data_IF_385416103873
#
_entry.id   IF_385416103873
#
_cell.length_a   1.000
_cell.length_b   1.000
_cell.length_c   1.000
_cell.angle_alpha   90.00
_cell.angle_beta   90.00
_cell.angle_gamma   90.00
#
_symmetry.space_group_name_H-M   'P 1'
#
loop_
_entity.id
_entity.type
_entity.pdbx_description
1 polymer ?
#
# COMPACT_ATOMS: atom_id res chain seq x y z
N UNK A 1 -35.16 -12.83 -18.25
CA UNK A 1 -34.05 -12.21 -18.23
C UNK A 1 -32.90 -13.04 -17.30
N UNK A 2 -33.22 -14.26 -17.08
CA UNK A 2 -32.96 -15.15 -16.49
C UNK A 2 -32.28 -16.45 -17.27
N UNK A 3 -32.95 -16.46 -18.56
CA UNK A 3 -31.85 -17.95 -19.00
C UNK A 3 -30.60 -17.27 -20.51
N UNK A 4 -29.88 -16.07 -20.24
CA UNK A 4 -28.73 -16.04 -20.68
C UNK A 4 -27.69 -16.36 -20.55
N UNK A 5 -27.71 -16.86 -18.69
CA UNK A 5 -26.39 -16.78 -18.00
C UNK A 5 -26.04 -18.58 -17.64
N UNK A 6 -26.49 -19.47 -18.23
CA UNK A 6 -26.34 -20.50 -18.24
C UNK A 6 -25.65 -21.29 -19.72
N UNK A 7 -25.58 -20.31 -20.75
CA UNK A 7 -24.99 -20.49 -22.41
C UNK A 7 -23.90 -20.03 -22.09
N UNK A 8 -22.83 -19.33 -20.92
CA UNK A 8 -21.76 -18.90 -20.99
C UNK A 8 -20.63 -20.31 -20.54
N UNK A 9 -19.38 -20.08 -20.98
CA UNK A 9 -18.32 -20.94 -20.52
C UNK A 9 -18.23 -20.70 -18.92
N UNK A 10 -17.99 -21.87 -18.09
CA UNK A 10 -18.12 -21.94 -16.70
C UNK A 10 -16.75 -20.82 -16.09
N UNK A 11 -15.62 -20.60 -16.94
CA UNK A 11 -14.85 -19.40 -16.36
C UNK A 11 -15.55 -18.40 -16.33
N UNK A 12 -16.24 -17.74 -17.06
CA UNK A 12 -17.18 -16.34 -17.58
C UNK A 12 -17.57 -16.04 -16.55
N UNK A 13 -18.83 -17.61 -16.43
CA UNK A 13 -19.66 -17.43 -15.19
C UNK A 13 -19.12 -17.05 -13.91
N UNK A 14 -18.12 -17.97 -13.40
CA UNK A 14 -16.97 -17.62 -11.83
C UNK A 14 -16.47 -16.37 -11.93
N UNK A 15 -15.74 -15.58 -13.01
CA UNK A 15 -15.62 -14.35 -13.40
C UNK A 15 -16.21 -13.08 -13.04
N UNK A 16 -18.17 -13.87 -13.74
CA UNK A 16 -19.00 -12.84 -13.22
C UNK A 16 -18.88 -12.66 -11.51
N UNK A 17 -19.19 -14.23 -10.79
CA UNK A 17 -19.56 -14.30 -9.57
C UNK A 17 -18.21 -13.83 -8.64
N UNK A 18 -17.33 -13.87 -9.10
CA UNK A 18 -16.33 -13.15 -8.21
C UNK A 18 -16.19 -11.41 -8.33
N UNK A 19 -16.43 -11.28 -9.56
CA UNK A 19 -16.86 -9.79 -9.59
C UNK A 19 -17.61 -8.96 -9.19
N UNK A 20 -18.60 -9.83 -9.25
CA UNK A 20 -20.00 -9.45 -7.79
C UNK A 20 -19.72 -9.21 -6.55
N UNK A 21 -19.16 -10.50 -6.42
CA UNK A 21 -18.68 -10.19 -4.93
C UNK A 21 -17.70 -9.14 -4.45
N UNK A 22 -16.57 -8.75 -5.10
CA UNK A 22 -15.90 -7.55 -5.18
C UNK A 22 -16.92 -6.22 -5.40
N UNK A 23 -17.91 -6.03 -6.08
CA UNK A 23 -18.25 -5.01 -6.27
C UNK A 23 -19.25 -4.94 -5.00
N UNK A 24 -20.04 -5.98 -4.55
CA UNK A 24 -20.57 -6.06 -2.80
C UNK A 24 -20.15 -5.74 -1.56
N UNK A 25 -18.42 -6.00 -2.01
CA UNK A 25 -17.36 -6.06 -0.79
C UNK A 25 -17.32 -7.26 0.15
N UNK A 26 -17.68 -8.02 -0.70
CA UNK A 26 -17.12 -9.31 0.21
C UNK A 26 -15.95 -9.88 0.07
N UNK A 27 -15.51 -9.14 -0.82
CA UNK A 27 -13.88 -9.18 -0.89
C UNK A 27 -13.49 -7.63 -1.55
N UNK A 28 -13.08 -6.73 -0.10
CA UNK A 28 -12.68 -5.60 0.01
C UNK A 28 -11.58 -5.01 -0.84
N UNK A 29 -11.78 -3.69 -1.18
CA UNK A 29 -10.25 -3.27 -1.93
C UNK A 29 -9.14 -3.46 -1.07
N UNK A 30 -7.73 -3.86 -1.79
CA UNK A 30 -6.91 -4.27 -1.38
C UNK A 30 -6.62 -5.50 -0.05
N UNK A 31 -7.59 -6.22 -0.09
CA UNK A 31 -8.06 -7.73 0.19
C UNK A 31 -7.43 -8.57 -0.29
N UNK A 32 -6.93 -9.69 0.20
CA UNK A 32 -6.37 -10.60 -0.80
C UNK A 32 -7.87 -11.81 -0.92
N UNK A 33 -7.38 -12.38 -2.45
CA UNK A 33 -8.76 -13.26 -2.58
C UNK A 33 -8.49 -14.48 -2.31
N UNK A 34 -9.25 -15.40 -1.97
CA UNK A 34 -8.83 -17.05 -2.01
C UNK A 34 -8.18 -17.37 -2.80
N UNK A 35 -6.87 -17.94 -2.89
CA UNK A 35 -6.68 -18.72 -3.57
C UNK A 35 -7.05 -19.53 -4.68
N UNK A 36 -6.56 -19.75 -5.58
CA UNK A 36 -6.67 -20.31 -7.05
C UNK A 36 -7.18 -22.49 -6.62
N UNK A 37 -6.69 -22.62 -5.79
CA UNK A 37 -7.42 -24.21 -4.90
C UNK A 37 -8.21 -24.09 -4.25
N UNK A 38 -8.26 -23.09 -3.28
CA UNK A 38 -9.91 -22.53 -2.46
C UNK A 38 -11.10 -22.47 -3.40
N UNK A 39 -10.62 -21.58 -4.36
CA UNK A 39 -11.38 -21.35 -5.41
C UNK A 39 -12.03 -22.54 -6.56
N UNK A 40 -11.25 -23.27 -6.67
CA UNK A 40 -11.42 -24.61 -7.49
C UNK A 40 -12.57 -25.49 -6.63
N UNK A 41 -12.19 -25.30 -5.29
CA UNK A 41 -12.86 -26.78 -4.23
C UNK A 41 -14.23 -25.69 -4.07
N UNK A 42 -14.56 -24.09 -3.77
CA UNK A 42 -15.76 -23.95 -3.72
C UNK A 42 -16.87 -23.72 -5.02
N UNK A 43 -16.02 -23.74 -6.22
CA UNK A 43 -17.00 -23.46 -7.25
C UNK A 43 -16.75 -25.19 -7.97
N UNK A 44 -16.73 -25.95 -7.27
CA UNK A 44 -16.42 -27.59 -7.86
C UNK A 44 -16.20 -27.75 -9.26
N UNK A 45 -15.02 -26.90 -9.73
CA UNK A 45 -14.35 -26.89 -11.31
C UNK A 45 -12.32 -26.85 -10.84
N UNK A 46 -12.48 -27.19 -11.69
CA UNK A 46 -10.77 -26.99 -11.85
C UNK A 46 -9.87 -25.79 -11.68
N UNK A 47 -8.87 -25.89 -11.60
CA UNK A 47 -7.80 -24.86 -10.63
C UNK A 47 -7.62 -24.17 -11.90
N UNK A 48 -7.78 -24.99 -13.42
CA UNK A 48 -7.45 -24.14 -14.79
C UNK A 48 -8.44 -23.60 -15.22
N UNK A 49 -9.94 -23.32 -14.36
CA UNK A 49 -10.62 -23.17 -15.11
C UNK A 49 -10.82 -21.59 -14.22
N UNK A 50 -10.61 -21.68 -12.81
CA UNK A 50 -10.35 -20.80 -11.82
C UNK A 50 -9.03 -19.76 -12.32
N UNK A 51 -8.06 -19.94 -12.85
CA UNK A 51 -7.38 -19.00 -13.22
C UNK A 51 -7.60 -18.94 -14.27
N UNK A 52 -8.11 -19.10 -15.51
CA UNK A 52 -8.69 -18.81 -16.77
C UNK A 52 -9.76 -17.11 -16.38
N UNK A 53 -10.49 -17.87 -15.47
CA UNK A 53 -11.38 -16.11 -14.86
C UNK A 53 -10.79 -15.62 -14.33
N UNK A 54 -9.73 -15.74 -13.35
CA UNK A 54 -9.04 -14.80 -12.45
C UNK A 54 -7.94 -13.82 -13.54
N UNK A 55 -7.64 -14.55 -14.82
CA UNK A 55 -6.76 -14.06 -15.61
C UNK A 55 -7.29 -12.61 -15.99
N UNK A 56 -8.77 -12.98 -16.78
CA UNK A 56 -9.78 -12.20 -16.82
C UNK A 56 -9.86 -10.66 -16.31
N UNK A 57 -10.00 -11.24 -14.75
CA UNK A 57 -10.56 -9.86 -13.66
C UNK A 57 -9.02 -9.57 -13.61
N UNK A 58 -8.00 -9.88 -13.41
CA UNK A 58 -6.27 -9.50 -14.03
C UNK A 58 -6.64 -8.22 -15.18
N UNK A 59 -6.54 -9.04 -16.13
CA UNK A 59 -6.85 -8.01 -17.67
C UNK A 59 -7.65 -6.45 -17.38
N UNK A 60 -8.85 -6.95 -16.64
CA UNK A 60 -9.77 -5.95 -16.20
C UNK A 60 -9.45 -5.07 -15.08
N UNK A 61 -8.06 -5.25 -14.56
CA UNK A 61 -7.45 -4.30 -13.27
C UNK A 61 -8.48 -4.47 -11.93
N UNK A 62 -9.40 -5.31 -12.23
CA UNK A 62 -10.44 -5.91 -11.02
C UNK A 62 -9.45 -6.48 -9.71
N UNK A 63 -8.58 -7.45 -10.29
CA UNK A 63 -7.56 -7.54 -8.98
C UNK A 63 -6.04 -7.82 -9.72
N UNK A 64 -4.85 -7.84 -8.97
CA UNK A 64 -3.37 -7.45 -8.91
C UNK A 64 -2.84 -9.01 -8.32
N UNK A 65 -2.24 -9.49 -9.24
CA UNK A 65 -1.69 -10.93 -8.73
C UNK A 65 -0.02 -10.18 -8.19
N UNK A 66 0.61 -11.10 -7.67
CA UNK A 66 1.83 -10.65 -6.49
C UNK A 66 2.43 -11.91 -6.75
N UNK A 67 3.47 -12.18 -7.08
CA UNK A 67 4.71 -13.44 -7.41
C UNK A 67 4.77 -13.41 -5.33
N UNK A 68 4.31 -15.17 -5.11
CA UNK A 68 4.66 -15.73 -3.49
C UNK A 68 3.92 -14.91 -2.54
N UNK A 69 2.53 -13.91 -2.89
CA UNK A 69 1.95 -13.29 -1.99
C UNK A 69 0.38 -13.88 -2.34
N UNK A 70 -0.31 -14.02 -3.97
CA UNK A 70 -1.60 -14.17 -4.06
C UNK A 70 -1.81 -13.26 -4.86
N UNK A 71 -3.51 -13.65 -5.33
CA UNK A 71 -4.19 -12.06 -5.76
C UNK A 71 -4.60 -11.14 -4.89
N UNK A 72 -4.99 -9.62 -5.38
CA UNK A 72 -5.52 -8.69 -4.44
C UNK A 72 -6.72 -8.18 -5.14
N UNK A 73 -7.28 -7.43 -4.61
CA UNK A 73 -9.05 -6.81 -5.16
C UNK A 73 -8.07 -5.69 -5.51
N UNK A 74 -8.09 -5.47 -6.58
CA UNK A 74 -7.31 -3.91 -7.20
C UNK A 74 -8.16 -2.77 -6.94
N UNK A 75 -7.99 -1.40 -7.36
CA UNK A 75 -8.98 -0.39 -7.98
C UNK A 75 -8.88 0.15 -9.61
N UNK A 76 -9.97 -0.03 -10.40
CA UNK A 76 -9.95 0.54 -11.62
C UNK A 76 -9.11 1.28 -12.35
N UNK A 77 -8.50 2.04 -11.40
CA UNK A 77 -8.09 4.06 -11.97
C UNK A 77 -7.10 4.05 -11.80
N UNK A 78 -5.91 2.87 -11.49
CA UNK A 78 -4.25 2.80 -11.51
C UNK A 78 -4.14 2.78 -13.23
N UNK A 79 -3.86 4.23 -13.55
CA UNK A 79 -3.41 4.30 -14.30
C UNK A 79 -1.73 4.25 -14.15
N UNK A 80 -0.78 3.76 -14.83
CA UNK A 80 0.51 4.08 -14.40
C UNK A 80 0.95 4.81 -14.64
N UNK A 81 0.48 5.46 -15.69
CA UNK A 81 1.03 7.36 -16.02
C UNK A 81 0.76 8.21 -14.82
N UNK A 82 -0.20 8.56 -13.98
CA UNK A 82 -0.05 9.44 -12.99
C UNK A 82 1.20 8.68 -11.67
N UNK A 83 2.63 9.41 -12.03
CA UNK A 83 3.17 9.11 -11.41
C UNK A 83 3.67 10.68 -10.35
N UNK A 84 2.65 10.10 -8.94
CA UNK A 84 2.88 10.97 -8.20
C UNK A 84 3.30 10.21 -6.95
N UNK A 85 4.81 10.48 -6.84
CA UNK A 85 5.65 10.02 -5.23
C UNK A 85 5.85 8.48 -4.68
N UNK A 86 6.54 8.52 -4.18
CA UNK A 86 6.50 6.94 -2.92
C UNK A 86 7.95 6.38 -3.54
N UNK A 87 8.25 5.77 -2.71
CA UNK A 87 9.47 4.66 -2.58
C UNK A 87 9.24 4.06 -3.70
N UNK A 88 8.07 2.98 -3.59
CA UNK A 88 7.72 2.17 -4.84
C UNK A 88 7.96 2.59 -6.62
N UNK A 89 7.40 3.50 -6.45
CA UNK A 89 7.24 4.37 -7.85
C UNK A 89 8.48 4.53 -8.30
N UNK A 90 9.42 5.16 -7.57
CA UNK A 90 10.87 5.83 -7.65
C UNK A 90 11.88 4.57 -8.14
N UNK A 91 11.89 3.70 -7.10
CA UNK A 91 12.43 2.48 -7.36
C UNK A 91 12.24 1.73 -8.89
N UNK A 92 11.29 1.47 -8.90
CA UNK A 92 10.58 0.81 -10.05
C UNK A 92 11.03 1.82 -11.75
N UNK A 93 10.78 3.22 -11.23
CA UNK A 93 11.34 4.11 -12.45
C UNK A 93 13.10 4.17 -12.41
N UNK A 94 13.48 3.68 -12.01
CA UNK A 94 15.44 3.43 -12.08
C UNK A 94 15.55 2.05 -12.51
N UNK A 95 14.82 1.22 -12.59
CA UNK A 95 14.88 0.16 -13.04
C UNK A 95 15.00 -1.32 -12.03
N UNK A 96 15.09 -0.90 -10.86
CA UNK A 96 15.28 -2.07 -9.69
C UNK A 96 14.11 -2.41 -8.78
N UNK A 97 13.98 -3.40 -8.46
CA UNK A 97 12.81 -4.03 -7.60
C UNK A 97 13.07 -3.68 -5.95
N UNK A 98 11.72 -2.87 -5.90
CA UNK A 98 11.32 -2.52 -4.58
C UNK A 98 10.55 -3.60 -3.93
N UNK A 99 10.97 -4.15 -2.66
CA UNK A 99 10.42 -4.54 -1.52
C UNK A 99 10.36 -4.05 -0.42
N UNK A 100 9.03 -4.04 0.44
CA UNK A 100 8.67 -3.85 1.70
C UNK A 100 8.45 -5.02 2.63
N UNK A 101 8.73 -4.97 3.85
CA UNK A 101 8.74 -5.52 5.33
C UNK A 101 8.40 -4.57 6.30
N UNK A 102 7.26 -4.65 6.60
CA UNK A 102 6.00 -4.03 7.84
C UNK A 102 7.18 -4.52 8.79
N UNK A 103 7.81 -3.85 9.76
CA UNK A 103 8.18 -3.98 11.05
C UNK A 103 7.52 -4.12 12.11
N UNK A 104 6.13 -3.15 12.23
CA UNK A 104 5.04 -3.03 13.00
C UNK A 104 4.13 -2.26 12.89
N UNK A 105 2.77 -2.73 13.48
CA UNK A 105 1.45 -2.22 12.92
C UNK A 105 0.96 -1.54 14.31
N UNK A 106 0.24 -0.47 14.48
CA UNK A 106 -0.40 -0.58 15.76
C UNK A 106 -1.64 0.72 15.32
N UNK A 107 -2.31 0.54 16.76
CA UNK A 107 -3.16 2.11 16.97
C UNK A 107 -2.36 2.57 18.16
N UNK A 108 -2.63 4.31 18.04
CA UNK A 108 -2.61 4.87 19.33
C UNK A 108 -3.86 6.11 19.28
N UNK A 109 -3.38 6.23 20.10
CA UNK A 109 -4.40 7.99 20.19
C UNK A 109 -3.42 9.39 19.81
N UNK A 110 -3.58 10.11 18.94
CA UNK A 110 -3.22 11.37 18.40
C UNK A 110 -2.62 12.21 19.22
N UNK A 111 -3.03 12.36 20.59
CA UNK A 111 -2.82 13.26 21.57
C UNK A 111 -2.49 14.49 21.00
N UNK A 112 -1.64 15.69 21.84
CA UNK A 112 -2.07 17.05 21.28
C UNK A 112 -1.54 17.40 20.43
N UNK A 113 -0.32 17.11 19.95
CA UNK A 113 0.53 17.27 19.41
C UNK A 113 0.11 16.96 17.48
N UNK A 114 -0.10 15.77 17.42
CA UNK A 114 -0.66 15.35 15.93
C UNK A 114 -2.46 15.50 15.83
N UNK A 115 -2.65 15.70 16.73
CA UNK A 115 -4.62 16.39 17.00
C UNK A 115 -4.45 17.62 16.15
N UNK A 116 -3.78 18.54 17.18
CA UNK A 116 -3.25 19.91 16.00
C UNK A 116 -2.80 19.88 14.77
N UNK A 117 -1.77 18.73 14.54
CA UNK A 117 -1.74 18.52 12.99
C UNK A 117 -2.35 18.22 11.87
N UNK A 118 -3.37 16.88 12.35
CA UNK A 118 -4.12 16.16 11.51
C UNK A 118 -5.50 16.88 11.36
N UNK A 119 -5.84 17.82 12.29
CA UNK A 119 -7.17 18.91 12.84
C UNK A 119 -7.86 17.84 13.22
N UNK A 120 -7.61 16.92 13.93
CA UNK A 120 -8.98 15.66 14.69
C UNK A 120 -8.90 15.99 16.00
N UNK A 121 -9.75 15.77 16.71
CA UNK A 121 -9.33 15.04 18.26
C UNK A 121 -8.58 14.51 18.70
N UNK A 122 -7.82 14.53 20.40
CA UNK A 122 -6.88 13.98 21.18
C UNK A 122 -7.16 12.65 21.00
N UNK A 123 -8.40 12.00 21.76
CA UNK A 123 -8.60 11.02 21.52
C UNK A 123 -9.04 10.17 19.87
N UNK A 124 -8.62 10.86 19.00
CA UNK A 124 -8.91 9.88 17.65
C UNK A 124 -7.48 8.92 17.61
N UNK A 125 -8.24 8.01 17.06
CA UNK A 125 -7.10 6.67 16.68
C UNK A 125 -6.55 7.38 15.44
N UNK A 126 -5.25 7.13 15.73
CA UNK A 126 -3.71 7.00 14.45
C UNK A 126 -3.63 5.17 14.27
N UNK A 127 -3.62 5.11 12.68
CA UNK A 127 -2.67 3.78 12.62
C UNK A 127 -1.34 4.18 12.23
N UNK A 128 -0.74 3.41 12.88
CA UNK A 128 0.98 3.79 13.17
C UNK A 128 1.42 2.09 12.20
N UNK A 129 2.33 2.92 11.22
CA UNK A 129 2.75 1.71 10.11
C UNK A 129 4.45 2.04 10.53
N UNK A 130 5.16 0.72 10.82
CA UNK A 130 6.70 1.14 11.05
C UNK A 130 7.25 0.18 9.46
N UNK A 131 8.09 0.64 8.57
CA UNK A 131 8.21 -0.34 7.55
C UNK A 131 9.57 -0.21 6.85
N UNK A 132 10.80 -1.94 6.32
CA UNK A 132 11.94 -1.41 6.19
C UNK A 132 11.52 -1.31 4.59
N UNK A 133 12.13 -0.68 4.38
CA UNK A 133 11.99 -0.57 2.22
C UNK A 133 13.57 -1.07 1.79
N UNK A 134 13.44 -1.56 1.03
CA UNK A 134 14.57 -2.61 -0.03
C UNK A 134 14.69 -2.65 -1.11
N UNK A 135 15.97 -2.64 -1.74
CA UNK A 135 16.07 -1.96 -3.33
C UNK A 135 16.71 -3.73 -3.30
N UNK A 136 16.40 -4.28 -4.29
CA UNK A 136 16.76 -5.54 -4.63
C UNK A 136 17.27 -6.69 -3.73
N UNK A 137 16.93 -6.17 -2.64
CA UNK A 137 16.76 -6.92 -1.27
C UNK A 137 17.78 -6.49 -0.25
N UNK A 138 18.40 -5.41 -0.71
CA UNK A 138 19.22 -4.39 0.00
C UNK A 138 18.65 -3.88 0.94
N UNK A 139 18.41 -3.79 2.54
CA UNK A 139 17.50 -2.66 3.12
C UNK A 139 18.30 -1.15 2.80
N UNK A 140 17.10 0.00 2.87
CA UNK A 140 17.93 1.58 2.25
C UNK A 140 17.39 2.61 3.55
N UNK A 141 15.67 2.37 3.62
CA UNK A 141 15.62 3.02 4.77
C UNK A 141 14.28 2.50 5.60
N UNK A 142 14.24 3.20 6.61
CA UNK A 142 13.00 2.91 7.60
C UNK A 142 12.00 3.92 7.51
N UNK A 143 10.95 3.89 7.26
CA UNK A 143 9.85 4.34 7.54
C UNK A 143 8.78 4.57 8.57
N UNK A 144 8.22 5.46 9.54
CA UNK A 144 7.18 5.30 10.15
C UNK A 144 6.09 6.63 9.74
N UNK A 145 5.29 5.76 9.87
CA UNK A 145 4.12 6.87 9.16
C UNK A 145 2.89 7.02 10.14
N UNK A 146 2.24 7.58 10.53
CA UNK A 146 0.80 7.72 11.03
C UNK A 146 -0.16 8.73 10.12
N UNK A 147 -1.40 8.05 10.45
CA UNK A 147 -2.38 8.33 9.64
C UNK A 147 -3.70 8.08 10.18
N UNK A 148 -4.30 8.91 10.19
CA UNK A 148 -5.60 8.89 11.01
C UNK A 148 -6.94 7.86 10.41
N UNK A 149 -7.24 7.49 11.52
CA UNK A 149 -8.19 6.32 11.30
C UNK A 149 -9.23 6.84 11.06
N UNK A 150 -9.83 8.01 11.31
CA UNK A 150 -11.24 8.79 11.24
C UNK A 150 -11.19 8.98 9.68
N UNK A 151 -10.27 9.11 9.19
CA UNK A 151 -10.03 9.80 7.77
C UNK A 151 -10.19 8.55 6.40
N UNK A 152 -9.55 7.20 7.16
CA UNK A 152 -9.29 5.93 6.41
C UNK A 152 -9.58 4.48 6.80
N UNK A 153 -11.15 4.73 6.90
CA UNK A 153 -11.87 3.76 7.55
C UNK A 153 -11.96 2.46 7.25
N UNK A 154 -10.97 1.34 7.66
CA UNK A 154 -10.80 -0.07 7.21
C UNK A 154 -9.02 -0.11 6.50
N UNK A 155 -8.68 0.77 6.69
CA UNK A 155 -7.17 0.96 5.99
C UNK A 155 -6.17 -0.30 6.74
N UNK A 156 -6.59 -0.60 7.81
CA UNK A 156 -6.04 -2.38 8.45
C UNK A 156 -6.11 -3.49 7.77
N UNK A 157 -7.33 -3.45 6.70
CA UNK A 157 -8.04 -4.36 5.52
C UNK A 157 -6.74 -4.38 4.32
N UNK A 158 -6.13 -3.36 4.25
CA UNK A 158 -5.34 -3.36 2.99
C UNK A 158 -3.92 -3.54 2.90
N UNK A 159 -3.72 -4.50 2.20
CA UNK A 159 -2.14 -5.53 2.47
C UNK A 159 -0.91 -3.90 1.87
N UNK A 160 -0.46 -3.54 2.64
CA UNK A 160 0.30 -2.25 2.43
C UNK A 160 1.22 -2.24 1.93
N UNK A 161 2.22 -4.23 2.02
CA UNK A 161 3.08 -5.15 2.07
C UNK A 161 3.30 -4.69 0.63
N UNK A 162 2.08 -4.91 0.11
CA UNK A 162 1.46 -5.06 -1.37
C UNK A 162 1.31 -3.81 -2.39
N UNK A 163 0.34 -2.98 -2.05
CA UNK A 163 -0.09 -1.64 -2.21
C UNK A 163 1.07 -0.69 -1.28
N UNK A 164 1.25 0.44 -2.25
CA UNK A 164 1.53 1.81 -1.75
C UNK A 164 0.91 2.13 -0.65
N UNK A 165 1.28 3.40 0.71
CA UNK A 165 0.54 3.67 1.34
C UNK A 165 -0.33 4.54 0.10
N UNK A 166 0.07 5.44 -0.77
CA UNK A 166 -0.14 6.47 -1.84
C UNK A 166 -1.64 5.59 -2.60
N UNK A 167 -1.69 4.54 -3.03
CA UNK A 167 -1.92 3.57 -3.75
C UNK A 167 -3.35 3.62 -2.78
N UNK A 168 -3.30 2.65 -1.51
CA UNK A 168 -4.13 2.68 -0.31
C UNK A 168 -4.77 3.75 -0.07
N UNK A 169 -4.37 4.95 0.26
CA UNK A 169 -5.38 6.43 -0.20
C UNK A 169 -6.09 6.40 -1.16
N UNK A 170 -5.88 6.15 -1.82
CA UNK A 170 -6.15 6.47 -3.57
C UNK A 170 -7.62 5.54 -3.67
N UNK A 171 -7.12 4.25 -3.12
CA UNK A 171 -8.10 3.26 -2.63
C UNK A 171 -9.85 3.59 -1.73
N UNK A 172 -9.24 4.19 -0.81
CA UNK A 172 -9.77 4.60 0.17
C UNK A 172 -10.87 5.99 0.37
N UNK A 173 -10.08 6.50 -1.17
CA UNK A 173 -11.38 7.86 -1.54
C UNK A 173 -10.71 9.06 -1.33
N UNK A 174 -9.25 8.93 -0.80
CA UNK A 174 -8.31 10.19 -0.57
C UNK A 174 -7.59 10.23 -1.46
N UNK A 175 -7.38 10.84 -2.36
CA UNK A 175 -6.10 11.05 -3.14
C UNK A 175 -4.98 11.90 -2.31
N UNK A 176 -3.92 11.50 -2.49
CA UNK A 176 -2.52 12.59 -1.77
C UNK A 176 -2.14 13.58 -3.05
N UNK A 177 -2.34 14.82 -2.95
CA UNK A 177 -1.96 15.81 -3.79
C UNK A 177 -0.74 17.05 -2.94
N UNK A 178 -0.64 16.87 -2.22
CA UNK A 178 0.93 18.21 -2.08
C UNK A 178 1.34 17.67 -0.89
N UNK A 179 2.95 17.51 -0.74
CA UNK A 179 3.21 17.41 0.78
C UNK A 179 4.45 18.67 0.80
N UNK A 180 4.13 18.92 2.45
CA UNK A 180 5.54 19.68 3.12
C UNK A 180 6.44 18.67 3.59
N UNK A 181 7.23 18.67 2.96
CA UNK A 181 8.89 18.19 3.66
C UNK A 181 9.86 19.12 4.22
N UNK A 182 10.45 18.32 5.18
CA UNK A 182 11.74 18.82 5.72
C UNK A 182 13.04 17.79 5.78
N UNK A 183 14.16 18.00 5.17
CA UNK A 183 15.12 16.95 5.27
C UNK A 183 15.91 17.61 6.66
N UNK A 184 16.70 17.17 7.23
CA UNK A 184 17.46 16.56 8.23
C UNK A 184 18.63 15.44 8.52
N UNK A 185 19.79 15.45 8.89
CA UNK A 185 20.52 14.21 8.96
C UNK A 185 20.68 14.03 10.67
N UNK A 186 20.36 12.60 10.96
CA UNK A 186 19.92 12.38 12.64
C UNK A 186 20.88 11.25 12.66
N UNK A 187 21.60 10.87 13.62
CA UNK A 187 22.39 9.69 14.22
C UNK A 187 21.65 8.44 14.50
N UNK A 188 21.68 7.13 14.23
CA UNK A 188 20.98 6.28 14.01
C UNK A 188 20.76 5.66 15.37
N UNK A 189 19.70 5.26 15.84
CA UNK A 189 19.48 3.79 17.09
C UNK A 189 20.42 2.92 16.76
N UNK A 190 21.36 2.12 17.85
CA UNK A 190 21.47 0.58 17.46
C UNK A 190 20.56 -0.15 16.49
N UNK A 191 19.33 -0.41 17.14
CA UNK A 191 18.27 -0.93 16.76
C UNK A 191 17.99 -0.59 15.14
N UNK A 192 18.18 0.83 14.94
CA UNK A 192 17.96 1.29 13.49
C UNK A 192 19.28 1.10 12.39
N UNK A 193 20.11 1.31 12.89
CA UNK A 193 21.12 0.39 12.34
C UNK A 193 21.32 -0.79 12.25
N UNK A 194 21.05 -1.93 13.20
CA UNK A 194 20.87 -3.12 12.79
C UNK A 194 20.30 -3.44 11.79
N UNK A 195 19.24 -3.02 11.71
CA UNK A 195 18.13 -3.08 10.30
C UNK A 195 18.66 -2.37 9.14
N UNK A 196 19.51 -1.10 9.22
CA UNK A 196 19.93 -0.83 7.74
C UNK A 196 21.24 -1.68 7.19
N UNK A 197 21.72 -2.60 8.01
CA UNK A 197 23.09 -2.96 7.83
C UNK A 197 24.22 -2.30 8.07
N UNK A 198 23.88 -0.74 9.58
CA UNK A 198 24.86 0.19 9.43
C UNK A 198 24.99 -0.17 10.96
N UNK A 199 26.36 0.99 11.50
CA UNK A 199 27.19 0.89 13.16
C UNK A 199 26.27 1.66 13.77
N UNK A 200 25.85 1.37 14.83
CA UNK A 200 25.34 2.10 15.91
C UNK A 200 25.69 3.81 15.45
N UNK A 201 25.03 4.78 15.30
CA UNK A 201 25.27 6.21 15.87
C UNK A 201 25.84 6.62 14.23
N UNK A 202 25.99 5.43 13.10
CA UNK A 202 26.04 6.08 11.86
C UNK A 202 24.74 6.98 11.12
N UNK A 203 25.52 8.23 10.29
CA UNK A 203 24.15 9.21 10.13
C UNK A 203 23.21 8.57 8.89
N UNK A 204 21.85 9.01 9.44
CA UNK A 204 20.87 9.06 8.33
C UNK A 204 20.49 10.19 7.85
N UNK A 205 20.00 9.83 6.24
CA UNK A 205 19.31 11.39 5.70
C UNK A 205 18.17 10.81 6.35
N UNK A 206 17.02 12.06 6.87
CA UNK A 206 15.89 12.05 7.70
C UNK A 206 15.13 12.66 6.70
N UNK A 207 14.09 12.45 6.26
CA UNK A 207 12.64 12.97 5.08
C UNK A 207 11.67 12.86 6.23
N UNK A 208 11.08 13.86 7.17
CA UNK A 208 9.83 14.14 7.89
C UNK A 208 9.00 14.98 6.83
N UNK A 209 7.51 14.78 6.78
CA UNK A 209 6.60 14.84 5.39
C UNK A 209 5.35 15.07 6.11
N UNK A 210 4.30 15.96 5.98
CA UNK A 210 2.89 15.97 6.30
C UNK A 210 2.33 16.14 4.57
N UNK A 211 1.64 14.98 4.64
CA UNK A 211 1.35 15.25 3.15
C UNK A 211 -0.68 15.32 3.68
N UNK A 212 -0.99 16.21 2.25
CA UNK A 212 -2.61 16.48 2.45
C UNK A 212 -3.49 15.90 1.16
N UNK A 213 -4.31 16.16 1.36
CA UNK A 213 -5.14 15.51 0.08
C UNK A 213 -5.85 16.90 -0.52
N UNK A 214 -6.16 17.16 -1.80
CA UNK A 214 -6.94 17.79 -2.85
C UNK A 214 -8.07 18.49 -2.08
N UNK A 215 -8.47 17.97 -0.26
CA UNK A 215 -9.15 19.15 -0.01
C UNK A 215 -8.30 20.24 0.88
N UNK A 216 -6.78 19.90 1.43
CA UNK A 216 -6.16 20.79 1.87
C UNK A 216 -5.99 19.91 3.23
N UNK A 217 -6.69 18.47 3.65
CA UNK A 217 -7.09 17.78 4.81
C UNK A 217 -5.68 17.39 5.23
N UNK A 218 -4.58 17.34 5.65
CA UNK A 218 -3.31 16.53 6.22
C UNK A 218 -3.89 15.07 6.39
N UNK A 219 -3.34 13.74 5.53
CA UNK A 219 -3.67 12.99 5.50
C UNK A 219 -3.18 11.51 6.07
N UNK A 220 -1.57 12.39 6.04
CA UNK A 220 -0.24 11.41 6.42
C UNK A 220 1.12 12.54 7.20
N UNK A 221 1.59 11.74 8.19
CA UNK A 221 2.85 12.26 8.79
C UNK A 221 3.73 11.10 8.65
N UNK A 222 4.72 11.04 7.66
CA UNK A 222 5.87 10.08 7.66
C UNK A 222 7.38 10.83 8.04
N UNK A 223 7.69 9.89 8.96
CA UNK A 223 9.51 10.06 9.08
C UNK A 223 10.11 9.02 8.34
N UNK A 224 11.40 9.49 7.33
CA UNK A 224 11.76 7.93 7.12
C UNK A 224 13.64 8.23 7.48
N UNK A 225 14.21 7.13 7.81
CA UNK A 225 15.83 7.05 8.03
C UNK A 225 16.17 6.04 6.57
N UNK A 226 17.04 6.98 5.99
CA UNK A 226 17.45 6.73 5.05
C UNK A 226 19.35 6.64 5.00
N UNK A 227 19.45 5.40 4.48
CA UNK A 227 21.29 5.11 4.29
C UNK A 227 21.48 6.29 3.35
N UNK A 228 22.78 7.02 3.94
CA UNK A 228 23.47 8.04 3.68
C UNK A 228 24.08 7.36 1.61
N UNK A 229 24.25 6.08 1.71
CA UNK A 229 24.97 5.21 0.47
C UNK A 229 24.13 4.95 -0.75
N UNK A 230 22.70 4.96 -0.37
CA UNK A 230 21.33 4.20 -1.01
C UNK A 230 21.07 5.23 -2.17
N UNK A 231 22.07 6.22 -1.98
CA UNK A 231 21.60 6.83 -3.52
C UNK A 231 21.13 8.50 -3.31
N UNK A 232 20.95 9.24 -3.74
CA UNK A 232 20.81 10.80 -4.11
C UNK A 232 19.28 11.21 -3.66
N UNK A 233 19.02 12.35 -3.47
CA UNK A 233 17.44 12.86 -3.42
C UNK A 233 17.64 13.89 -4.59
N UNK A 234 17.29 13.76 -5.28
CA UNK A 234 17.17 15.27 -6.65
C UNK A 234 15.75 15.45 -6.35
N UNK A 235 15.74 17.15 -6.43
CA UNK A 235 14.75 18.17 -6.45
C UNK A 235 14.85 18.58 -7.58
N UNK A 236 13.53 18.92 -8.33
CA UNK A 236 13.17 19.57 -9.44
C UNK A 236 12.60 20.91 -9.15
N UNK A 237 12.77 22.17 -9.04
CA UNK A 237 11.95 22.92 -8.75
C UNK A 237 11.36 23.75 -9.43
#
# INVERSE_FOLDING_TARGET
MADAVEDLPVYKQIRRCIAERIERGDYPTGSMIPSENELAEEFGTTRLTIRSAMDELVKSGQIRRVQGKGAFVGHKWFDEHERRGGFRQSVLASGATPSVRILARSKRYAGPYYADLFGIAEDDLLYSVRRLNCIDGEPVSIEMTLIPCLLFPGIEGVDISVFSLFETYDMLGRKPDQSVEKLDIEALSARDASLLNLEPGDLALVLEGLTYDSSGQAIEHAKSFTRGDAGGYTYNY
#
